data_IF_988633948105
#
_entry.id   IF_988633948105
#
_cell.length_a   1.000
_cell.length_b   1.000
_cell.length_c   1.000
_cell.angle_alpha   90.00
_cell.angle_beta   90.00
_cell.angle_gamma   90.00
#
_symmetry.space_group_name_H-M   'P 1'
#
loop_
_entity.id
_entity.type
_entity.pdbx_description
1 polymer ?
#
# COMPACT_ATOMS: atom_id res chain seq x y z
N UNK A 1 13.15 -11.28 -10.54
CA UNK A 1 14.24 -10.73 -9.56
C UNK A 1 13.36 -9.61 -8.91
N UNK A 2 13.51 -9.59 -7.36
CA UNK A 2 13.00 -8.26 -6.62
C UNK A 2 13.76 -7.01 -7.42
N UNK A 3 13.36 -5.57 -7.59
CA UNK A 3 13.89 -4.52 -7.89
C UNK A 3 14.01 -3.84 -6.27
N UNK A 4 15.04 -3.02 -6.50
CA UNK A 4 15.68 -2.63 -5.38
C UNK A 4 14.93 -0.96 -5.78
N UNK A 5 14.07 -0.11 -5.01
CA UNK A 5 13.47 1.05 -4.93
C UNK A 5 14.56 2.49 -3.96
N UNK A 6 15.37 3.11 -4.29
CA UNK A 6 15.80 3.67 -3.23
C UNK A 6 15.43 5.01 -3.73
N UNK A 7 15.02 5.74 -2.63
CA UNK A 7 13.96 7.08 -2.48
C UNK A 7 15.41 8.30 -1.75
N UNK A 8 15.35 9.57 -2.49
CA UNK A 8 16.95 10.17 -2.50
C UNK A 8 16.01 11.56 -2.41
N UNK A 9 16.11 11.92 -1.46
CA UNK A 9 15.61 13.20 -0.60
C UNK A 9 17.00 14.41 -1.10
N UNK A 10 16.68 15.54 -2.15
CA UNK A 10 17.80 16.49 -2.33
C UNK A 10 17.12 17.25 -1.43
N UNK A 11 18.46 18.26 -0.91
CA UNK A 11 17.65 19.03 -0.45
C UNK A 11 16.98 19.38 1.04
N UNK A 12 16.63 18.26 1.53
CA UNK A 12 15.72 18.30 2.75
C UNK A 12 15.90 19.53 3.98
N UNK A 13 15.05 20.57 3.92
CA UNK A 13 14.76 21.19 4.76
C UNK A 13 14.70 21.09 5.96
N UNK A 14 13.81 20.40 6.48
CA UNK A 14 12.93 20.11 7.56
C UNK A 14 13.68 18.40 7.69
N UNK A 15 14.01 18.43 9.34
CA UNK A 15 14.21 16.62 9.62
C UNK A 15 13.47 15.47 10.05
N UNK A 16 11.76 16.46 10.33
CA UNK A 16 10.85 16.19 10.48
C UNK A 16 10.17 15.35 9.07
N UNK A 17 10.16 16.07 8.36
CA UNK A 17 9.96 15.62 6.60
C UNK A 17 10.64 14.03 6.40
N UNK A 18 12.26 14.31 6.71
CA UNK A 18 13.22 13.07 6.52
C UNK A 18 12.19 11.96 7.28
N UNK A 19 12.37 12.51 8.72
CA UNK A 19 11.95 10.97 9.83
C UNK A 19 10.46 10.45 9.45
N UNK A 20 9.20 11.53 9.03
CA UNK A 20 7.83 11.15 8.17
C UNK A 20 8.16 10.11 6.83
N UNK A 21 9.02 10.60 6.12
CA UNK A 21 9.30 10.01 4.74
C UNK A 21 9.98 8.46 5.35
N UNK A 22 11.09 8.56 5.90
CA UNK A 22 11.29 7.39 6.74
C UNK A 22 10.52 6.78 7.04
N UNK A 23 9.45 6.83 7.75
CA UNK A 23 8.28 6.29 8.56
C UNK A 23 7.79 5.67 7.30
N UNK A 24 6.63 6.67 6.61
CA UNK A 24 6.25 6.14 5.47
C UNK A 24 6.69 4.84 4.30
N UNK A 25 7.75 5.20 3.66
CA UNK A 25 8.74 4.03 3.35
C UNK A 25 8.73 2.73 4.30
N UNK A 26 9.00 2.60 5.15
CA UNK A 26 8.71 1.74 5.73
C UNK A 26 7.58 1.00 6.38
N UNK A 27 6.35 1.53 6.04
CA UNK A 27 5.52 1.37 6.60
C UNK A 27 5.09 0.82 5.54
N UNK A 28 5.53 0.78 3.73
CA UNK A 28 5.36 0.31 2.58
C UNK A 28 6.07 -1.36 2.55
N UNK A 29 6.96 -1.59 3.38
CA UNK A 29 8.16 -2.41 2.86
C UNK A 29 9.19 -1.98 2.36
N UNK A 30 9.68 -0.88 2.00
CA UNK A 30 10.69 -0.13 1.34
C UNK A 30 11.80 0.03 2.75
N UNK A 31 13.42 0.23 2.70
CA UNK A 31 14.48 0.46 3.48
C UNK A 31 15.40 1.55 3.02
N UNK A 32 15.48 1.83 1.69
CA UNK A 32 16.30 2.43 0.80
C UNK A 32 16.27 4.10 0.82
N UNK A 33 16.47 4.73 1.80
CA UNK A 33 16.33 6.29 2.18
C UNK A 33 18.13 6.91 2.16
N UNK A 34 17.97 7.62 1.06
CA UNK A 34 19.73 8.52 0.95
C UNK A 34 19.17 10.20 0.84
N UNK A 35 19.94 10.77 1.71
CA UNK A 35 19.83 12.17 2.05
C UNK A 35 20.94 12.92 1.00
N UNK A 36 20.70 14.10 -0.02
CA UNK A 36 21.99 14.68 -0.69
C UNK A 36 21.60 16.06 0.32
N UNK A 37 22.78 16.39 0.39
CA UNK A 37 23.05 17.91 1.36
C UNK A 37 22.08 17.86 1.89
N UNK A 38 21.12 17.80 3.57
CA UNK A 38 20.74 17.90 4.01
C UNK A 38 20.54 19.31 4.42
N UNK A 39 19.84 20.16 4.85
CA UNK A 39 19.60 21.37 5.53
C UNK A 39 20.11 21.49 7.10
N UNK A 40 19.89 20.70 7.54
CA UNK A 40 20.34 20.09 9.12
C UNK A 40 21.04 18.54 8.78
N UNK A 41 21.54 18.78 10.08
CA UNK A 41 22.80 17.30 10.16
C UNK A 41 21.81 16.21 10.27
N UNK A 42 21.84 15.12 9.85
CA UNK A 42 21.01 13.47 10.22
C UNK A 42 22.41 12.60 10.80
N UNK A 43 22.00 11.98 11.42
CA UNK A 43 20.46 11.91 12.29
C UNK A 43 20.56 12.97 13.39
N UNK A 44 19.09 13.43 13.82
CA UNK A 44 19.20 14.28 14.62
C UNK A 44 17.42 14.14 15.25
N UNK A 45 17.32 14.78 16.90
CA UNK A 45 15.79 14.12 17.56
C UNK A 45 15.26 14.06 16.82
N UNK A 46 14.64 15.30 16.06
CA UNK A 46 13.37 15.64 15.39
C UNK A 46 13.21 14.53 14.41
N UNK A 47 13.95 14.08 13.51
CA UNK A 47 14.30 13.42 12.85
C UNK A 47 13.73 11.80 13.38
N UNK A 48 14.73 11.97 14.51
CA UNK A 48 14.60 10.83 14.65
C UNK A 48 13.15 10.60 15.59
N UNK A 49 12.78 11.41 16.79
CA UNK A 49 10.94 11.33 16.86
C UNK A 49 10.08 11.24 15.91
N UNK A 50 10.07 11.53 14.77
CA UNK A 50 9.09 11.84 13.87
C UNK A 50 9.29 10.29 13.03
N UNK A 51 10.55 9.55 12.88
CA UNK A 51 10.67 7.90 12.29
C UNK A 51 9.56 7.08 12.95
N UNK A 52 9.96 7.16 14.25
CA UNK A 52 8.62 6.73 15.09
C UNK A 52 9.00 4.96 15.35
N UNK A 53 8.55 4.22 15.37
CA UNK A 53 8.80 2.47 15.16
C UNK A 53 9.67 2.32 13.74
N UNK A 54 10.01 2.93 12.91
CA UNK A 54 11.43 2.50 12.34
C UNK A 54 12.56 3.53 12.34
N UNK A 55 12.91 4.06 13.82
CA UNK A 55 13.72 4.60 14.55
C UNK A 55 15.40 3.18 13.78
N UNK A 56 14.60 1.96 13.91
CA UNK A 56 15.99 1.27 13.71
C UNK A 56 16.35 1.41 11.88
N UNK A 57 15.83 2.39 11.11
CA UNK A 57 16.12 2.56 9.89
C UNK A 57 16.79 3.76 9.74
N UNK A 58 16.86 4.51 11.18
CA UNK A 58 17.56 5.80 10.43
C UNK A 58 19.35 5.67 11.03
N UNK A 59 20.13 4.60 11.37
CA UNK A 59 21.29 4.19 11.28
C UNK A 59 21.28 3.90 9.66
N UNK A 60 20.38 3.12 8.91
CA UNK A 60 20.44 2.90 7.43
C UNK A 60 20.53 3.90 6.52
N UNK A 61 20.42 5.21 6.72
CA UNK A 61 19.87 6.34 5.92
C UNK A 61 21.60 6.81 5.82
N UNK A 62 22.28 7.12 4.58
CA UNK A 62 22.91 7.39 4.11
C UNK A 62 22.98 8.76 3.27
N UNK A 63 23.98 10.00 4.11
CA UNK A 63 23.86 11.35 3.44
C UNK A 63 25.08 11.24 2.43
N UNK A 64 25.14 11.80 1.60
CA UNK A 64 25.63 12.32 0.35
C UNK A 64 25.73 13.93 -0.73
N UNK A 65 26.93 14.44 -0.58
CA UNK A 65 27.12 15.63 -1.29
C UNK A 65 26.46 16.04 -2.43
N UNK A 66 26.16 14.64 -3.34
CA UNK A 66 26.05 15.67 -5.01
C UNK A 66 24.80 14.28 -5.35
N UNK A 67 23.66 14.30 -5.74
CA UNK A 67 22.82 13.18 -6.23
C UNK A 67 23.75 12.41 -7.40
N UNK A 68 25.09 12.55 -8.41
CA UNK A 68 25.52 11.46 -8.75
C UNK A 68 26.33 10.55 -7.63
N UNK A 69 26.85 10.69 -6.64
CA UNK A 69 27.42 9.84 -5.06
C UNK A 69 26.05 9.04 -5.00
N UNK A 70 24.66 9.53 -4.91
CA UNK A 70 23.35 9.20 -4.07
C UNK A 70 22.97 8.07 -5.21
N UNK A 71 23.20 8.37 -6.72
CA UNK A 71 22.59 7.14 -7.29
C UNK A 71 23.57 6.04 -7.78
N UNK A 72 24.61 6.71 -7.57
CA UNK A 72 25.91 5.52 -7.79
C UNK A 72 25.21 4.30 -7.68
N UNK A 73 25.84 3.46 -8.40
CA UNK A 73 24.87 1.86 -8.58
C UNK A 73 23.41 1.69 -8.92
N UNK A 74 22.73 3.02 -9.04
CA UNK A 74 21.48 2.55 -10.01
C UNK A 74 21.57 2.81 -11.69
N UNK A 75 20.33 1.29 -11.91
CA UNK A 75 20.49 2.24 -13.38
C UNK A 75 19.62 2.95 -14.01
N UNK A 76 18.58 3.24 -13.40
CA UNK A 76 17.49 4.77 -13.69
C UNK A 76 17.71 5.57 -12.64
N UNK A 77 17.52 6.34 -12.71
CA UNK A 77 16.50 7.79 -11.93
C UNK A 77 15.43 8.62 -12.22
N UNK A 78 14.82 8.68 -11.88
CA UNK A 78 13.39 9.06 -11.98
C UNK A 78 13.28 10.43 -10.66
N UNK A 79 13.20 11.78 -11.51
CA UNK A 79 12.96 12.99 -10.81
C UNK A 79 11.26 13.29 -10.19
N UNK A 80 10.82 13.52 -9.64
CA UNK A 80 9.46 14.00 -9.07
C UNK A 80 9.28 15.46 -9.53
N UNK A 81 8.41 16.21 -10.07
CA UNK A 81 8.46 17.10 -10.31
C UNK A 81 6.39 17.37 -10.70
N UNK A 82 5.97 18.76 -9.78
CA UNK A 82 4.60 19.31 -10.60
C UNK A 82 4.51 19.89 -11.31
N UNK A 83 5.74 21.04 -11.61
CA UNK A 83 6.12 21.74 -13.02
C UNK A 83 6.09 21.14 -14.36
N UNK A 84 5.41 21.81 -15.17
CA UNK A 84 5.86 21.34 -16.90
C UNK A 84 7.42 22.09 -16.93
N UNK A 85 8.14 20.82 -17.65
CA UNK A 85 9.06 21.56 -17.88
C UNK A 85 9.41 21.32 -19.35
N UNK A 86 10.36 21.94 -20.05
CA UNK A 86 10.60 22.07 -21.18
C UNK A 86 11.77 21.17 -21.18
N UNK A 87 11.95 19.94 -20.93
CA UNK A 87 13.09 19.12 -20.78
C UNK A 87 12.00 17.30 -22.31
N UNK A 88 13.12 17.29 -22.87
CA UNK A 88 12.88 16.16 -23.71
C UNK A 88 13.12 14.74 -22.88
N UNK A 89 12.84 14.94 -21.38
CA UNK A 89 12.83 13.61 -20.31
C UNK A 89 11.57 13.18 -20.39
N UNK A 90 11.29 12.16 -20.82
CA UNK A 90 10.04 11.19 -20.83
C UNK A 90 9.35 11.22 -19.81
N UNK A 91 8.04 11.37 -19.57
CA UNK A 91 7.78 11.21 -18.39
C UNK A 91 6.91 9.91 -18.28
N UNK A 92 6.56 9.35 -16.93
CA UNK A 92 6.39 8.54 -16.36
C UNK A 92 5.44 7.78 -15.24
N UNK A 93 4.67 6.91 -15.24
CA UNK A 93 3.60 6.87 -14.10
C UNK A 93 3.96 5.71 -13.02
N UNK A 94 3.32 6.19 -11.55
CA UNK A 94 3.66 5.26 -10.87
C UNK A 94 4.34 3.77 -10.94
N UNK A 95 2.68 3.35 -11.72
CA UNK A 95 2.47 2.16 -12.36
C UNK A 95 3.45 1.17 -13.26
N UNK A 96 4.06 2.24 -14.00
CA UNK A 96 5.38 1.81 -15.02
C UNK A 96 6.19 1.19 -14.46
N UNK A 97 6.84 2.04 -12.67
CA UNK A 97 8.41 2.17 -12.63
C UNK A 97 8.21 0.40 -12.45
N UNK A 98 7.63 -0.81 -12.21
CA UNK A 98 7.85 -2.02 -11.88
C UNK A 98 8.60 -2.62 -13.01
N UNK A 99 7.46 -2.14 -14.40
CA UNK A 99 8.10 -2.77 -15.37
C UNK A 99 9.08 -2.15 -16.41
N UNK A 100 10.05 -1.23 -16.05
CA UNK A 100 10.84 -0.70 -16.43
C UNK A 100 12.11 -2.21 -15.99
N UNK A 101 13.06 -2.17 -17.26
CA UNK A 101 14.17 -3.69 -17.26
C UNK A 101 15.44 -3.09 -16.42
N UNK A 102 15.54 -2.76 -15.22
CA UNK A 102 16.14 -2.56 -14.48
C UNK A 102 16.18 -3.15 -12.86
N UNK A 103 17.26 -3.08 -11.83
CA UNK A 103 17.22 -4.16 -10.79
C UNK A 103 16.98 -3.01 -9.60
N UNK A 104 17.95 -1.93 -9.90
CA UNK A 104 18.27 -0.83 -8.45
C UNK A 104 17.76 0.71 -9.17
N UNK A 105 16.60 1.34 -8.82
CA UNK A 105 15.60 2.67 -9.65
C UNK A 105 15.77 3.51 -8.36
N UNK A 106 16.52 4.64 -8.25
CA UNK A 106 16.13 5.60 -7.81
C UNK A 106 14.97 6.76 -7.96
N UNK A 107 14.31 7.38 -7.18
CA UNK A 107 13.56 8.14 -7.13
C UNK A 107 13.57 9.76 -6.29
N UNK A 108 13.93 10.65 -6.93
CA UNK A 108 14.54 11.92 -6.36
C UNK A 108 13.26 12.86 -5.86
N UNK A 109 13.24 13.15 -5.02
CA UNK A 109 12.88 14.52 -4.82
C UNK A 109 13.53 15.77 -4.13
N UNK A 110 12.72 16.56 -4.56
CA UNK A 110 13.31 17.92 -4.53
C UNK A 110 13.28 18.48 -2.73
N UNK A 111 13.29 19.82 -2.82
CA UNK A 111 13.40 20.57 -1.07
C UNK A 111 12.14 20.97 -1.46
N UNK A 112 11.70 21.33 0.28
CA UNK A 112 9.91 21.87 -0.17
C UNK A 112 9.42 23.15 -0.29
N UNK A 113 10.54 24.09 -0.46
CA UNK A 113 10.03 25.29 -1.42
C UNK A 113 10.09 25.70 -2.87
N UNK A 114 11.11 24.78 -3.08
CA UNK A 114 11.78 25.46 -4.54
C UNK A 114 11.79 23.86 -5.69
N UNK A 115 11.61 22.68 -5.11
CA UNK A 115 11.68 21.17 -5.58
C UNK A 115 12.66 20.76 -5.92
N UNK A 116 12.67 20.46 -7.13
CA UNK A 116 14.33 20.15 -8.35
C UNK A 116 14.52 21.30 -8.92
N UNK A 117 15.96 21.82 -9.02
CA UNK A 117 15.63 22.66 -10.34
C UNK A 117 16.19 22.19 -11.38
N UNK A 118 16.18 22.85 -12.88
CA UNK A 118 16.88 22.35 -13.93
C UNK A 118 18.25 21.60 -13.80
N UNK A 119 19.11 21.98 -13.22
CA UNK A 119 20.73 20.93 -13.37
C UNK A 119 20.03 19.53 -12.47
N UNK A 120 19.84 19.53 -11.23
CA UNK A 120 19.13 18.93 -10.63
C UNK A 120 18.16 17.16 -11.47
N UNK A 121 17.15 18.37 -11.98
CA UNK A 121 16.29 17.14 -12.83
C UNK A 121 17.30 16.83 -14.32
N UNK A 122 18.41 17.50 -14.75
CA UNK A 122 18.92 16.57 -15.78
C UNK A 122 19.46 15.68 -15.48
N UNK A 123 19.69 15.15 -14.62
CA UNK A 123 20.37 14.00 -14.25
C UNK A 123 18.99 12.74 -14.41
N UNK A 124 18.13 13.12 -14.77
CA UNK A 124 17.20 12.02 -14.53
C UNK A 124 16.80 11.24 -16.00
N UNK A 125 16.43 10.15 -16.02
CA UNK A 125 16.23 9.41 -16.93
C UNK A 125 14.50 9.71 -17.13
N UNK A 126 13.75 9.79 -16.28
CA UNK A 126 12.14 10.28 -16.20
C UNK A 126 11.74 11.19 -15.46
N UNK A 127 10.49 11.70 -15.85
CA UNK A 127 9.64 12.47 -14.95
C UNK A 127 8.42 12.26 -13.96
N UNK A 128 8.60 12.37 -13.13
CA UNK A 128 7.31 11.76 -12.56
C UNK A 128 6.51 12.71 -12.11
N UNK A 129 4.97 13.02 -11.86
CA UNK A 129 4.27 13.73 -11.57
C UNK A 129 2.96 12.97 -10.90
N UNK A 130 2.74 13.37 -9.55
CA UNK A 130 1.27 12.95 -9.23
C UNK A 130 0.57 14.12 -9.32
N UNK A 131 -0.61 13.95 -9.78
CA UNK A 131 -1.85 14.12 -10.45
C UNK A 131 -2.32 15.02 -8.82
N UNK A 132 -2.42 16.38 -8.80
CA UNK A 132 -2.84 17.13 -7.62
C UNK A 132 -3.66 18.19 -8.63
N UNK A 133 -4.80 18.63 -7.82
CA UNK A 133 -5.63 19.87 -7.83
C UNK A 133 -4.95 20.96 -8.47
N UNK A 134 -5.11 21.40 -9.59
CA UNK A 134 -4.46 22.70 -9.77
C UNK A 134 -2.88 22.55 -9.78
N UNK A 135 -2.35 21.48 -9.95
CA UNK A 135 -0.76 21.10 -9.94
C UNK A 135 -0.20 21.59 -8.70
N UNK A 136 -0.81 21.55 -8.09
CA UNK A 136 -1.01 21.95 -6.70
C UNK A 136 0.86 21.06 -5.91
N UNK A 137 1.84 21.87 -5.51
CA UNK A 137 2.67 21.14 -4.68
C UNK A 137 2.48 20.46 -3.61
N UNK A 138 2.59 19.07 -3.32
CA UNK A 138 2.26 18.54 -1.52
C UNK A 138 3.25 18.78 -1.02
N UNK A 139 3.76 18.39 0.63
CA UNK A 139 4.71 18.16 1.23
C UNK A 139 5.65 17.12 0.75
N UNK A 140 6.66 17.09 1.08
CA UNK A 140 7.65 16.09 0.76
C UNK A 140 7.30 14.78 0.99
N UNK A 141 7.12 14.62 2.82
CA UNK A 141 6.97 13.34 3.15
C UNK A 141 5.48 12.85 2.39
N UNK A 142 4.55 13.92 2.18
CA UNK A 142 3.49 13.15 1.59
C UNK A 142 3.42 13.02 0.28
N UNK A 143 4.35 13.35 -0.64
CA UNK A 143 4.90 13.00 -2.16
C UNK A 143 5.28 11.69 -1.36
N UNK A 144 6.56 11.48 -1.28
CA UNK A 144 6.71 9.83 -0.55
C UNK A 144 6.44 8.66 -0.27
N UNK A 145 5.21 9.29 0.89
CA UNK A 145 4.27 8.34 1.17
C UNK A 145 3.59 7.78 0.01
N UNK A 146 2.73 8.94 -0.77
CA UNK A 146 1.91 8.42 -2.25
C UNK A 146 2.71 7.54 -3.05
N UNK A 147 4.08 7.94 -3.48
CA UNK A 147 4.74 6.86 -4.20
C UNK A 147 4.90 5.68 -3.54
N UNK A 148 4.68 5.76 -2.36
CA UNK A 148 5.81 4.20 -1.64
C UNK A 148 4.55 3.59 -1.79
N UNK A 149 3.32 3.80 -1.11
CA UNK A 149 1.89 3.47 -1.30
C UNK A 149 1.58 2.92 -2.82
N UNK A 150 1.45 3.55 -3.78
CA UNK A 150 1.17 3.10 -5.03
C UNK A 150 2.45 1.95 -5.79
N UNK A 151 3.67 2.29 -5.43
CA UNK A 151 4.44 0.76 -5.97
C UNK A 151 4.20 -0.40 -4.62
N UNK A 152 4.02 -0.02 -3.58
CA UNK A 152 3.92 -1.05 -2.40
C UNK A 152 2.33 -1.93 -3.04
N UNK A 153 1.07 -0.74 -3.48
CA UNK A 153 0.03 -2.16 -4.44
C UNK A 153 1.10 -2.52 -5.33
N UNK A 154 1.54 -2.66 -6.24
CA UNK A 154 1.82 -2.93 -7.55
C UNK A 154 2.48 -4.81 -7.22
N UNK A 155 3.36 -4.40 -6.12
CA UNK A 155 4.12 -5.81 -5.27
C UNK A 155 3.13 -6.49 -4.73
N UNK A 156 2.31 -6.06 -3.89
CA UNK A 156 1.19 -6.42 -2.96
C UNK A 156 -0.26 -7.37 -3.67
N UNK A 157 -0.06 -7.05 -4.99
CA UNK A 157 -1.53 -7.78 -5.90
C UNK A 157 -1.13 -8.64 -6.47
N UNK A 158 -0.26 -9.50 -5.74
CA UNK A 158 -0.04 -10.90 -5.77
C UNK A 158 -0.08 -11.49 -4.52
N UNK A 159 -0.35 -10.76 -3.34
CA UNK A 159 -0.96 -11.21 -1.90
C UNK A 159 -2.23 -11.15 -2.26
N UNK A 160 -3.63 -12.01 -2.20
CA UNK A 160 -4.69 -12.41 -2.22
C UNK A 160 -4.53 -11.93 -0.15
N UNK A 161 -5.75 -10.86 -0.08
CA UNK A 161 -5.56 -10.57 1.00
C UNK A 161 -5.87 -11.69 1.93
N UNK A 162 -5.49 -12.36 2.90
CA UNK A 162 -5.16 -13.26 3.62
C UNK A 162 -6.35 -12.76 4.74
N UNK A 163 -7.82 -13.00 4.25
CA UNK A 163 -8.71 -13.24 5.36
C UNK A 163 -8.22 -13.66 6.47
N UNK A 164 -8.14 -13.89 7.95
CA UNK A 164 -7.61 -14.87 9.21
C UNK A 164 -9.11 -16.16 8.61
N UNK A 165 -9.79 -15.81 7.89
CA UNK A 165 -10.52 -16.98 8.11
C UNK A 165 -10.90 -17.52 6.72
N UNK A 166 -10.77 -18.35 6.44
CA UNK A 166 -10.99 -19.13 5.19
C UNK A 166 -12.75 -18.89 4.87
N UNK A 167 -13.48 -18.66 3.99
CA UNK A 167 -14.96 -18.68 3.07
C UNK A 167 -15.73 -20.30 3.42
N UNK A 168 -16.35 -20.55 4.62
CA UNK A 168 -16.73 -21.88 4.37
C UNK A 168 -17.15 -22.51 3.10
N UNK A 169 -16.69 -23.61 3.11
CA UNK A 169 -17.37 -24.50 1.80
C UNK A 169 -18.08 -24.72 1.55
N UNK A 170 -18.69 -24.88 0.18
CA UNK A 170 -20.06 -25.34 -0.15
C UNK A 170 -20.60 -26.43 0.76
N UNK A 171 -19.86 -27.33 0.76
CA UNK A 171 -20.46 -28.27 1.80
C UNK A 171 -20.33 -27.94 3.26
N UNK A 172 -20.33 -27.15 3.92
CA UNK A 172 -20.56 -26.72 5.25
C UNK A 172 -22.03 -25.95 5.05
N UNK A 173 -21.93 -24.99 4.63
CA UNK A 173 -22.97 -24.53 3.76
C UNK A 173 -24.27 -25.43 3.54
N UNK A 174 -24.36 -25.95 2.47
CA UNK A 174 -25.43 -27.23 2.44
C UNK A 174 -26.03 -27.81 3.61
N UNK A 175 -24.31 -28.33 4.49
CA UNK A 175 -25.13 -29.15 5.66
C UNK A 175 -25.75 -28.05 6.74
N UNK A 176 -25.27 -26.79 6.68
CA UNK A 176 -25.82 -25.46 8.04
C UNK A 176 -26.86 -25.59 7.42
N UNK A 177 -27.51 -25.72 6.13
CA UNK A 177 -28.69 -25.11 5.35
C UNK A 177 -29.72 -26.24 5.38
N UNK A 178 -29.40 -27.53 5.57
CA UNK A 178 -30.43 -29.07 5.53
C UNK A 178 -30.48 -28.85 7.19
N UNK A 179 -29.59 -28.49 8.14
CA UNK A 179 -29.70 -28.88 9.58
C UNK A 179 -30.77 -27.60 9.98
N UNK A 180 -30.85 -26.33 9.61
CA UNK A 180 -31.85 -24.90 9.49
C UNK A 180 -32.99 -25.35 8.87
N UNK A 181 -33.31 -25.90 8.09
CA UNK A 181 -34.50 -26.40 7.35
C UNK A 181 -35.21 -27.53 8.50
N UNK A 182 -34.61 -28.83 8.71
CA UNK A 182 -35.31 -29.22 9.71
C UNK A 182 -36.10 -28.85 10.80
N UNK A 183 -34.90 -27.50 11.03
CA UNK A 183 -35.20 -26.96 12.68
C UNK A 183 -36.68 -26.63 12.74
N UNK A 184 -36.55 -25.64 10.67
CA UNK A 184 -38.00 -24.95 10.39
C UNK A 184 -39.13 -25.75 10.36
N UNK A 185 -38.48 -26.87 9.68
CA UNK A 185 -39.89 -28.08 9.61
C UNK A 185 -40.67 -28.28 10.69
N UNK A 186 -39.80 -28.86 11.77
CA UNK A 186 -40.03 -29.44 12.97
C UNK A 186 -40.78 -28.49 13.55
N UNK A 187 -40.69 -26.90 13.66
CA UNK A 187 -41.68 -25.72 13.77
C UNK A 187 -42.93 -25.46 13.23
N UNK A 188 -43.22 -25.80 12.30
CA UNK A 188 -44.22 -25.72 11.12
C UNK A 188 -44.17 -24.53 10.61
N UNK A 189 -42.94 -23.80 10.59
CA UNK A 189 -42.84 -22.42 10.03
C UNK A 189 -43.20 -22.63 8.66
N UNK A 190 -42.69 -23.73 7.55
CA UNK A 190 -42.68 -23.75 6.33
C UNK A 190 -43.82 -25.67 5.97
N UNK A 191 -44.67 -24.70 6.54
CA UNK A 191 -46.10 -25.68 6.26
C UNK A 191 -46.47 -25.73 5.03
N UNK A 192 -46.09 -25.66 3.97
CA UNK A 192 -46.57 -25.28 2.62
C UNK A 192 -45.70 -25.52 1.38
N UNK A 193 -45.38 -26.03 0.42
CA UNK A 193 -44.49 -26.74 -0.22
C UNK A 193 -43.82 -25.60 -1.02
N UNK A 194 -44.37 -24.55 -1.55
CA UNK A 194 -43.77 -23.38 -2.79
C UNK A 194 -43.13 -22.24 -1.84
N UNK A 195 -43.94 -21.74 -0.67
CA UNK A 195 -42.98 -21.10 0.32
C UNK A 195 -41.30 -21.91 1.23
N UNK A 196 -41.80 -23.22 1.37
CA UNK A 196 -40.36 -23.86 1.59
C UNK A 196 -39.64 -23.99 0.39
N UNK A 197 -39.39 -23.86 -0.64
CA UNK A 197 -38.44 -24.13 -1.82
C UNK A 197 -38.08 -22.57 -1.82
N UNK A 198 -38.52 -21.57 -2.21
CA UNK A 198 -38.11 -20.21 -1.84
C UNK A 198 -37.78 -19.85 -0.73
N UNK A 199 -37.98 -20.22 0.23
CA UNK A 199 -36.82 -19.84 1.88
C UNK A 199 -35.76 -20.64 1.71
N UNK A 200 -35.92 -22.01 1.41
CA UNK A 200 -34.35 -22.83 1.12
C UNK A 200 -33.64 -22.00 0.16
N UNK A 201 -33.82 -21.41 -1.22
CA UNK A 201 -33.15 -20.86 -2.18
C UNK A 201 -32.63 -19.65 -1.95
N UNK A 202 -33.18 -18.86 -1.09
CA UNK A 202 -32.84 -17.27 -0.37
C UNK A 202 -32.08 -17.42 0.78
N UNK A 203 -32.13 -18.32 1.53
CA UNK A 203 -31.26 -19.11 2.46
C UNK A 203 -29.71 -19.10 2.23
N UNK A 204 -29.88 -20.36 1.08
CA UNK A 204 -28.75 -20.79 0.01
C UNK A 204 -28.10 -19.80 -0.60
N UNK A 205 -28.76 -18.91 -1.12
CA UNK A 205 -28.24 -17.00 -1.51
C UNK A 205 -27.78 -16.47 -0.62
N UNK A 206 -28.25 -16.22 0.40
CA UNK A 206 -27.53 -15.22 1.54
C UNK A 206 -26.41 -15.72 2.15
N UNK A 207 -26.24 -17.19 2.50
CA UNK A 207 -25.40 -17.73 2.92
C UNK A 207 -23.80 -17.67 2.09
N UNK A 208 -24.37 -18.09 0.86
CA UNK A 208 -23.48 -17.57 -0.26
C UNK A 208 -22.56 -16.27 -0.04
N UNK A 209 -23.69 -15.25 -0.36
CA UNK A 209 -23.25 -13.95 -0.52
C UNK A 209 -22.76 -12.99 0.39
N UNK A 210 -23.32 -13.58 2.19
CA UNK A 210 -22.16 -13.19 2.66
C UNK A 210 -20.83 -13.52 3.02
N UNK A 211 -20.34 -14.57 2.70
CA UNK A 211 -18.89 -14.90 2.69
C UNK A 211 -19.01 -15.80 4.10
N UNK A 212 -20.24 -15.91 4.44
CA UNK A 212 -19.67 -16.71 6.00
C UNK A 212 -18.55 -17.99 6.29
N UNK A 213 -17.41 -17.75 7.11
CA UNK A 213 -16.64 -18.33 7.31
C UNK A 213 -17.23 -19.58 8.78
N UNK A 214 -15.98 -20.63 8.38
CA UNK A 214 -16.66 -21.76 8.96
C UNK A 214 -16.69 -21.48 11.05
N UNK A 215 -16.11 -20.58 11.53
CA UNK A 215 -16.00 -20.21 12.56
C UNK A 215 -17.75 -19.79 13.10
N UNK A 216 -18.19 -18.90 12.26
CA UNK A 216 -19.70 -18.40 12.24
C UNK A 216 -20.72 -19.24 12.34
N UNK A 217 -20.33 -20.16 11.16
CA UNK A 217 -21.32 -21.67 10.72
C UNK A 217 -21.61 -22.47 11.47
N UNK A 218 -20.49 -22.21 12.46
CA UNK A 218 -20.09 -23.61 13.98
C UNK A 218 -21.09 -22.31 14.98
N UNK A 219 -20.94 -21.16 15.35
CA UNK A 219 -21.32 -20.31 16.25
C UNK A 219 -22.93 -20.43 16.00
N UNK A 220 -23.35 -20.01 14.70
CA UNK A 220 -24.81 -19.98 13.89
C UNK A 220 -25.52 -21.87 14.67
N UNK A 221 -24.71 -22.82 14.41
CA UNK A 221 -25.05 -24.38 14.76
C UNK A 221 -25.11 -24.57 16.32
N UNK A 222 -24.30 -23.57 17.04
CA UNK A 222 -24.58 -23.77 18.50
C UNK A 222 -25.39 -23.14 19.05
N UNK A 223 -25.83 -21.72 18.32
CA UNK A 223 -27.04 -21.29 19.04
C UNK A 223 -28.35 -21.81 18.11
N UNK A 224 -28.52 -22.62 17.64
CA UNK A 224 -29.68 -23.01 16.72
C UNK A 224 -29.69 -24.44 18.15
N UNK A 225 -28.79 -24.86 18.20
CA UNK A 225 -28.81 -26.30 18.67
C UNK A 225 -29.46 -25.93 20.29
N UNK A 226 -29.05 -24.94 20.79
CA UNK A 226 -29.16 -24.09 22.62
C UNK A 226 -30.52 -24.10 22.36
N UNK A 227 -31.12 -23.15 21.45
CA UNK A 227 -32.92 -23.20 21.08
C UNK A 227 -33.69 -23.97 21.06
N UNK A 228 -33.12 -25.15 20.08
CA UNK A 228 -33.95 -26.13 19.91
C UNK A 228 -34.05 -27.13 20.82
N UNK A 229 -33.23 -27.42 22.51
CA UNK A 229 -33.37 -28.17 22.94
C UNK A 229 -34.32 -27.64 24.13
#
# INVERSE_FOLDING_TARGET
>A
MKKTIQFILNKPQLSENVGMSLRSIGCFGFENLSLVSPRKIWPNDKGIKSAKHFSSLVKKVKVYQSIPEAMKGSDILIATTVRKRDFHIPPIKVNEIPKLKSKKISILFGQENNGLSNKEISHANFLLSLPTYNNSSLNLSHTVALIAYELSQISLSNINPTFENSPASSKDIEKFLSFLMKILEKRKFTSISPKRDNLEISLRNFLKTSKIDQKQIKTAYGILKFITK
#
